data_IF_112981745478
#
_entry.id   IF_112981745478
#
_cell.length_a   1.000
_cell.length_b   1.000
_cell.length_c   1.000
_cell.angle_alpha   90.00
_cell.angle_beta   90.00
_cell.angle_gamma   90.00
#
_symmetry.space_group_name_H-M   'P 1'
#
loop_
_entity.id
_entity.type
_entity.pdbx_description
1 polymer ?
#
# COMPACT_ATOMS: atom_id res chain seq x y z
N UNK A 1 -18.74 3.06 25.12
CA UNK A 1 -17.79 2.39 25.54
C UNK A 1 -17.38 1.27 24.83
N UNK A 2 -18.12 0.35 24.93
CA UNK A 2 -18.63 -1.18 24.27
C UNK A 2 -18.63 -1.08 22.56
N UNK A 3 -19.41 0.31 22.16
CA UNK A 3 -19.71 -0.12 21.09
C UNK A 3 -18.58 0.69 19.71
N UNK A 4 -18.18 1.70 20.44
CA UNK A 4 -16.95 2.39 19.58
C UNK A 4 -15.52 1.03 19.63
N UNK A 5 -15.33 0.33 20.84
CA UNK A 5 -14.81 -0.92 20.00
C UNK A 5 -14.84 -1.86 19.52
N UNK A 6 -16.32 -2.39 19.16
CA UNK A 6 -16.72 -3.22 18.55
C UNK A 6 -16.30 -2.50 17.18
N UNK A 7 -17.08 -1.32 16.60
CA UNK A 7 -16.55 -0.54 15.49
C UNK A 7 -15.35 -0.83 15.19
N UNK A 8 -14.22 -0.16 15.89
CA UNK A 8 -13.07 -0.14 15.77
C UNK A 8 -12.57 -1.41 15.58
N UNK A 9 -12.77 -2.45 16.03
CA UNK A 9 -12.44 -4.13 15.66
C UNK A 9 -12.89 -4.33 14.56
N UNK A 10 -14.21 -4.04 13.92
CA UNK A 10 -15.05 -4.75 12.87
C UNK A 10 -14.28 -3.77 11.86
N UNK A 11 -13.89 -2.83 12.02
CA UNK A 11 -12.95 -1.62 10.85
C UNK A 11 -11.56 -2.13 11.15
N UNK A 12 -10.84 -2.29 12.00
CA UNK A 12 -9.33 -3.12 11.90
C UNK A 12 -9.77 -4.43 10.83
N UNK A 13 -10.47 -5.39 11.37
CA UNK A 13 -10.38 -7.09 10.46
C UNK A 13 -10.78 -6.46 8.80
N UNK A 14 -11.89 -5.95 8.74
CA UNK A 14 -12.06 -4.89 7.51
C UNK A 14 -10.98 -4.26 6.16
N UNK A 15 -10.11 -3.83 7.31
CA UNK A 15 -8.88 -2.98 6.60
C UNK A 15 -7.80 -4.09 6.50
N UNK A 16 -7.61 -4.96 7.16
CA UNK A 16 -6.76 -6.32 7.41
C UNK A 16 -7.28 -6.96 5.69
N UNK A 17 -8.12 -7.07 5.80
CA UNK A 17 -8.62 -8.23 4.35
C UNK A 17 -8.73 -7.03 3.14
N UNK A 18 -8.48 -6.05 3.36
CA UNK A 18 -8.71 -4.97 2.23
C UNK A 18 -7.10 -4.78 1.63
N UNK A 19 -5.85 -5.00 3.06
CA UNK A 19 -4.66 -4.65 3.09
C UNK A 19 -3.96 -6.36 2.36
N UNK A 20 -4.71 -7.79 2.34
CA UNK A 20 -3.85 -8.84 2.38
C UNK A 20 -4.49 -8.96 0.78
N UNK A 21 -6.21 -8.28 -0.02
CA UNK A 21 -6.54 -8.76 -1.14
C UNK A 21 -5.92 -7.97 -2.19
N UNK A 22 -5.19 -6.39 -2.11
CA UNK A 22 -4.26 -5.41 -2.33
C UNK A 22 -2.94 -6.20 -2.53
N UNK A 23 -2.12 -6.77 -1.51
CA UNK A 23 -0.97 -7.32 -1.82
C UNK A 23 -0.33 -8.97 -1.73
N UNK A 24 -1.78 -9.67 -1.58
CA UNK A 24 -1.89 -10.96 -1.66
C UNK A 24 -1.19 -11.99 -2.69
N UNK A 25 -1.03 -11.56 -4.01
CA UNK A 25 -0.76 -11.61 -5.62
C UNK A 25 1.09 -11.44 -5.24
N UNK A 26 1.57 -10.58 -4.46
CA UNK A 26 3.12 -10.81 -4.46
C UNK A 26 3.62 -11.76 -3.98
N UNK A 27 2.98 -12.84 -2.76
CA UNK A 27 3.85 -13.88 -2.53
C UNK A 27 3.03 -15.30 -3.37
N UNK A 28 2.42 -14.65 -3.85
CA UNK A 28 1.89 -15.79 -4.84
C UNK A 28 2.21 -15.99 -6.50
N UNK A 29 3.21 -15.30 -7.09
CA UNK A 29 3.60 -15.15 -8.65
C UNK A 29 3.78 -16.34 -9.23
N UNK A 30 4.35 -17.34 -8.69
CA UNK A 30 4.52 -18.46 -9.44
C UNK A 30 3.62 -19.72 -9.46
N UNK A 31 2.61 -19.51 -8.68
CA UNK A 31 1.86 -21.05 -8.43
C UNK A 31 0.92 -19.75 -9.44
N UNK A 32 0.21 -18.66 -9.43
CA UNK A 32 -0.91 -18.07 -10.59
C UNK A 32 -0.29 -18.44 -11.76
N UNK A 33 0.91 -18.02 -11.77
CA UNK A 33 2.12 -18.21 -13.14
C UNK A 33 1.40 -19.35 -14.12
N UNK A 34 1.97 -20.63 -13.20
CA UNK A 34 1.84 -22.08 -13.60
C UNK A 34 -0.13 -22.47 -13.76
N UNK A 35 -0.83 -22.08 -13.30
CA UNK A 35 -2.32 -21.97 -13.39
C UNK A 35 -2.76 -21.45 -14.48
N UNK A 36 -2.56 -19.72 -14.74
CA UNK A 36 -2.65 -19.24 -16.07
C UNK A 36 -2.01 -19.17 -17.39
N UNK A 37 -0.83 -20.07 -16.60
CA UNK A 37 0.15 -20.74 -17.93
C UNK A 37 0.73 -18.82 -18.69
N UNK A 38 0.90 -17.92 -18.09
CA UNK A 38 1.67 -16.82 -18.46
C UNK A 38 3.04 -16.67 -17.46
N UNK A 39 3.53 -15.67 -17.57
CA UNK A 39 4.94 -15.07 -17.06
C UNK A 39 4.74 -14.83 -15.43
N UNK A 40 5.63 -14.93 -14.60
CA UNK A 40 5.72 -14.47 -13.63
C UNK A 40 5.57 -12.53 -13.91
N UNK A 41 6.07 -11.84 -14.68
CA UNK A 41 5.78 -10.83 -15.37
C UNK A 41 4.59 -10.37 -15.39
N UNK A 42 3.64 -11.00 -16.22
CA UNK A 42 2.12 -11.04 -16.25
C UNK A 42 1.73 -10.94 -14.94
N UNK A 43 1.55 -12.16 -14.14
CA UNK A 43 0.78 -11.97 -12.87
C UNK A 43 1.44 -10.52 -12.02
N UNK A 44 2.78 -9.96 -12.00
CA UNK A 44 2.80 -9.15 -11.46
C UNK A 44 2.23 -7.77 -11.82
N UNK A 45 1.84 -7.54 -13.08
CA UNK A 45 1.01 -6.71 -13.69
C UNK A 45 -0.90 -6.92 -13.12
N UNK A 46 -1.69 -8.04 -11.94
CA UNK A 46 -2.28 -7.55 -11.48
C UNK A 46 -1.83 -6.15 -10.68
N UNK A 47 -0.77 -6.40 -9.83
CA UNK A 47 -0.44 -5.59 -8.64
C UNK A 47 -0.67 -4.02 -9.48
N UNK A 48 -0.38 -4.13 -10.78
CA UNK A 48 0.02 -2.49 -11.55
C UNK A 48 -1.75 -2.29 -11.57
N UNK A 49 -2.72 -3.47 -12.40
CA UNK A 49 -3.67 -3.20 -12.34
C UNK A 49 -4.20 -2.58 -11.50
N UNK A 50 -4.43 -3.35 -10.10
CA UNK A 50 -5.34 -3.22 -8.44
C UNK A 50 -4.73 -1.67 -8.35
N UNK A 51 -3.39 -1.05 -8.56
CA UNK A 51 -2.98 0.01 -7.49
C UNK A 51 -3.40 0.87 -8.74
N UNK A 52 -3.25 1.27 -9.89
CA UNK A 52 -3.38 2.71 -10.57
C UNK A 52 -5.05 2.52 -10.66
N UNK A 53 -5.81 1.08 -10.84
CA UNK A 53 -7.43 1.15 -10.55
C UNK A 53 -7.79 1.94 -9.00
N UNK A 54 -7.09 1.43 -7.91
CA UNK A 54 -7.41 1.86 -6.76
C UNK A 54 -6.91 3.59 -6.98
N UNK A 55 -5.89 4.01 -7.29
CA UNK A 55 -6.01 5.69 -7.35
C UNK A 55 -6.81 6.35 -8.09
N UNK A 56 -7.52 5.69 -9.27
CA UNK A 56 -8.14 6.33 -10.45
C UNK A 56 -9.77 6.46 -9.77
N UNK A 57 -9.80 5.30 -9.20
CA UNK A 57 -11.61 4.76 -8.99
C UNK A 57 -11.40 5.23 -7.40
N UNK A 58 -10.79 5.68 -6.48
CA UNK A 58 -11.02 5.91 -5.33
C UNK A 58 -12.04 7.61 -5.69
N UNK A 59 -11.03 8.66 -5.69
CA UNK A 59 -11.94 9.84 -5.84
C UNK A 59 -13.40 9.94 -6.38
N UNK A 60 -13.00 9.06 -7.89
CA UNK A 60 -13.98 9.16 -8.93
C UNK A 60 -15.66 8.47 -8.37
N UNK A 61 -15.61 7.29 -7.84
CA UNK A 61 -16.42 6.42 -7.00
C UNK A 61 -16.59 7.14 -5.99
N UNK A 62 -15.92 7.68 -5.19
CA UNK A 62 -16.57 8.50 -4.29
C UNK A 62 -17.22 9.59 -3.85
N UNK A 63 -16.99 10.08 -5.07
CA UNK A 63 -17.94 11.57 -5.51
C UNK A 63 -19.44 10.73 -5.82
N UNK A 64 -18.72 9.88 -6.91
CA UNK A 64 -20.65 9.75 -7.10
C UNK A 64 -21.58 8.77 -6.32
N UNK A 65 -20.63 8.22 -5.43
CA UNK A 65 -21.53 7.69 -4.64
C UNK A 65 -21.64 8.71 -3.38
N UNK A 66 -21.15 9.67 -2.87
CA UNK A 66 -21.38 10.87 -2.35
C UNK A 66 -22.60 10.72 -1.75
N UNK A 67 -24.01 10.40 -2.50
CA UNK A 67 -25.30 10.86 -2.12
C UNK A 67 -26.00 9.54 -1.62
N UNK A 68 -25.30 8.31 -1.03
CA UNK A 68 -25.56 7.15 -1.09
C UNK A 68 -25.30 7.08 0.46
N UNK A 69 -26.25 6.42 1.65
CA UNK A 69 -26.48 6.59 2.98
C UNK A 69 -24.75 5.47 3.00
N UNK A 70 -23.78 6.01 4.26
CA UNK A 70 -22.63 5.32 3.95
C UNK A 70 -22.81 3.81 4.78
N UNK A 71 -23.58 3.19 5.48
CA UNK A 71 -24.08 2.25 5.84
C UNK A 71 -24.41 1.07 4.80
N UNK A 72 -25.68 1.59 3.96
CA UNK A 72 -25.46 1.05 3.12
C UNK A 72 -24.60 0.85 1.71
N UNK A 73 -23.69 1.86 1.39
CA UNK A 73 -22.89 1.56 0.70
C UNK A 73 -21.58 0.59 0.94
N UNK A 74 -21.55 0.61 2.24
CA UNK A 74 -20.88 0.04 2.66
C UNK A 74 -20.84 -1.19 2.32
N UNK A 75 -21.93 -2.27 3.03
CA UNK A 75 -22.47 -3.08 3.36
C UNK A 75 -22.78 -3.45 1.53
N UNK A 76 -23.37 -2.98 0.60
CA UNK A 76 -22.73 -3.25 -0.52
C UNK A 76 -21.38 -3.32 -0.94
N UNK A 77 -20.93 -3.06 -0.52
CA UNK A 77 -19.20 -2.81 -1.31
C UNK A 77 -19.03 -4.43 -0.03
N UNK A 78 -19.04 -4.75 0.35
CA UNK A 78 -18.60 -5.98 1.20
C UNK A 78 -19.47 -7.12 0.69
N UNK A 79 -20.66 -6.83 0.03
CA UNK A 79 -20.94 -8.03 -0.72
C UNK A 79 -20.44 -8.18 -1.84
N UNK A 80 -20.54 -7.39 -2.37
CA UNK A 80 -19.55 -7.08 -3.98
C UNK A 80 -18.25 -7.68 -3.91
N UNK A 81 -17.72 -7.19 -2.65
CA UNK A 81 -15.94 -7.73 -2.53
C UNK A 81 -16.10 -9.19 -1.85
N UNK A 82 -16.92 -10.17 -1.14
CA UNK A 82 -17.27 -11.23 -1.38
C UNK A 82 -17.43 -12.20 -2.57
N UNK A 83 -18.13 -11.71 -3.27
CA UNK A 83 -18.53 -12.09 -4.33
C UNK A 83 -17.47 -12.28 -5.81
N UNK A 84 -16.38 -10.61 -5.78
CA UNK A 84 -15.63 -10.97 -6.62
C UNK A 84 -14.22 -11.63 -6.09
N UNK A 85 -14.12 -12.03 -4.70
CA UNK A 85 -12.99 -12.35 -4.12
C UNK A 85 -13.40 -14.40 -4.58
N UNK A 86 -14.77 -14.85 -4.64
CA UNK A 86 -15.02 -15.80 -4.89
C UNK A 86 -14.92 -15.90 -6.45
N UNK A 87 -15.36 -14.75 -7.30
CA UNK A 87 -15.15 -14.99 -9.05
C UNK A 87 -13.72 -15.07 -9.01
N UNK A 88 -12.48 -13.90 -8.20
CA UNK A 88 -11.57 -14.56 -8.16
C UNK A 88 -10.67 -16.17 -8.78
N UNK A 89 -11.15 -17.10 -7.87
CA UNK A 89 -11.17 -18.07 -7.63
C UNK A 89 -11.55 -19.39 -8.92
N UNK A 90 -12.61 -18.84 -9.14
CA UNK A 90 -12.99 -19.67 -10.92
C UNK A 90 -12.44 -19.33 -12.17
N UNK A 91 -11.96 -18.14 -12.02
CA UNK A 91 -11.24 -17.47 -13.08
C UNK A 91 -10.48 -18.24 -13.87
N UNK A 92 -10.31 -18.80 -14.95
CA UNK A 92 -9.59 -19.52 -16.06
C UNK A 92 -8.96 -19.03 -17.04
N UNK A 93 -9.11 -17.78 -16.95
CA UNK A 93 -8.60 -16.69 -18.00
C UNK A 93 -7.96 -15.60 -17.49
N UNK A 94 -6.51 -15.35 -17.69
CA UNK A 94 -5.69 -14.10 -17.08
C UNK A 94 -6.54 -12.87 -17.56
N UNK A 95 -7.05 -12.75 -18.61
CA UNK A 95 -7.77 -11.23 -19.12
C UNK A 95 -8.70 -11.03 -18.10
N UNK A 96 -9.64 -11.97 -17.72
CA UNK A 96 -10.59 -11.80 -16.77
C UNK A 96 -10.68 -11.77 -15.73
N UNK A 97 -9.34 -12.14 -14.97
CA UNK A 97 -9.26 -12.01 -13.76
C UNK A 97 -8.25 -10.49 -13.76
N UNK A 98 -7.68 -10.01 -14.75
CA UNK A 98 -7.40 -8.68 -14.81
C UNK A 98 -8.69 -7.75 -14.46
N UNK A 99 -10.15 -8.00 -15.36
CA UNK A 99 -10.92 -7.36 -15.12
C UNK A 99 -11.77 -7.51 -13.72
N UNK A 100 -11.60 -8.46 -12.99
CA UNK A 100 -12.02 -8.68 -11.57
C UNK A 100 -11.04 -8.16 -10.77
N UNK A 101 -9.60 -8.31 -10.91
CA UNK A 101 -8.68 -7.03 -10.10
C UNK A 101 -9.07 -5.85 -9.82
N UNK A 102 -9.48 -5.19 -11.08
CA UNK A 102 -9.62 -3.71 -11.48
C UNK A 102 -11.42 -3.49 -10.79
N UNK A 103 -12.06 -3.96 -10.91
CA UNK A 103 -13.59 -3.95 -10.00
C UNK A 103 -13.41 -4.52 -8.48
N UNK A 104 -12.59 -4.84 -8.07
CA UNK A 104 -11.80 -5.78 -6.79
C UNK A 104 -11.18 -4.28 -6.11
N UNK A 105 -10.13 -3.59 -7.03
CA UNK A 105 -9.13 -2.68 -6.56
C UNK A 105 -10.55 -0.58 -6.39
N UNK A 106 -12.24 -0.51 -7.19
CA UNK A 106 -12.72 0.27 -7.31
C UNK A 106 -13.57 -0.29 -5.94
N UNK A 107 -14.10 -1.37 -5.43
CA UNK A 107 -14.86 -1.67 -4.46
C UNK A 107 -14.02 -1.73 -3.20
N UNK A 108 -12.84 -1.99 -3.36
CA UNK A 108 -11.74 -1.70 -1.73
C UNK A 108 -11.40 -0.48 -1.21
N UNK A 109 -11.20 0.25 -2.28
CA UNK A 109 -11.01 2.09 -2.61
C UNK A 109 -12.37 2.35 -1.58
N UNK A 110 -13.75 2.21 -2.28
CA UNK A 110 -14.65 2.45 -1.19
C UNK A 110 -14.71 1.95 0.15
N UNK A 111 -14.46 0.94 0.39
CA UNK A 111 -14.63 0.10 1.29
C UNK A 111 -13.76 1.16 2.33
N UNK A 112 -12.33 1.52 2.06
CA UNK A 112 -11.34 1.88 2.68
C UNK A 112 -12.06 3.87 3.47
N UNK A 113 -12.07 3.94 1.99
CA UNK A 113 -12.83 5.70 2.42
C UNK A 113 -14.08 5.33 3.31
N UNK A 114 -15.56 4.96 2.98
CA UNK A 114 -16.31 4.77 4.03
C UNK A 114 -16.41 4.29 5.62
N UNK A 115 -15.11 3.02 5.48
CA UNK A 115 -15.23 2.76 6.68
C UNK A 115 -14.25 3.55 7.50
N UNK A 116 -13.47 4.52 7.08
CA UNK A 116 -12.73 5.78 7.68
C UNK A 116 -13.50 6.80 8.46
N UNK A 117 -14.17 7.19 7.02
CA UNK A 117 -15.40 8.06 7.08
C UNK A 117 -16.63 7.88 8.66
N UNK A 118 -17.19 6.78 8.40
CA UNK A 118 -17.98 5.83 9.24
C UNK A 118 -17.71 5.87 10.50
N UNK A 119 -16.43 5.23 10.79
CA UNK A 119 -15.85 4.95 12.26
C UNK A 119 -15.32 6.35 12.63
N UNK A 120 -15.15 7.60 12.08
CA UNK A 120 -14.62 8.87 12.51
C UNK A 120 -16.29 9.24 13.04
N UNK A 121 -17.36 9.57 12.16
CA UNK A 121 -18.61 9.71 12.39
C UNK A 121 -19.39 9.27 13.61
N UNK A 122 -18.74 7.74 14.44
CA UNK A 122 -19.34 7.91 15.47
C UNK A 122 -19.06 8.03 16.54
N UNK A 123 -18.02 8.44 16.72
CA UNK A 123 -18.06 8.53 17.51
C UNK A 123 -17.25 10.40 18.16
N UNK A 124 -16.96 10.82 19.07
CA UNK A 124 -17.06 12.10 19.50
C UNK A 124 -15.25 12.71 19.13
N UNK A 125 -15.24 13.85 19.13
CA UNK A 125 -14.35 14.41 18.34
C UNK A 125 -12.80 14.34 18.62
N UNK A 126 -12.82 14.03 19.74
CA UNK A 126 -11.72 13.62 20.37
C UNK A 126 -10.99 12.18 20.07
N UNK A 127 -12.03 11.42 19.82
CA UNK A 127 -11.50 10.30 19.68
C UNK A 127 -11.35 10.00 17.72
N UNK A 128 -11.95 10.80 16.62
CA UNK A 128 -12.20 10.12 15.89
C UNK A 128 -10.67 9.89 15.53
N UNK A 129 -9.34 10.71 15.35
CA UNK A 129 -7.74 10.59 15.18
C UNK A 129 -7.59 9.16 15.71
N UNK A 130 -7.46 8.71 16.89
CA UNK A 130 -7.54 7.68 17.61
C UNK A 130 -8.33 6.37 16.70
N UNK A 131 -9.44 6.26 16.24
CA UNK A 131 -10.49 5.25 15.46
C UNK A 131 -9.95 4.76 14.49
N UNK A 132 -9.64 5.98 13.55
CA UNK A 132 -9.41 6.08 12.21
C UNK A 132 -7.51 5.27 12.18
N UNK A 133 -6.61 5.79 13.27
CA UNK A 133 -4.97 5.38 13.32
C UNK A 133 -5.58 3.51 13.83
N UNK A 134 -6.32 3.34 14.56
CA UNK A 134 -6.98 1.48 15.13
C UNK A 134 -7.32 1.05 14.09
N UNK A 135 -7.94 1.54 13.10
CA UNK A 135 -8.82 0.95 11.74
C UNK A 135 -7.47 0.68 10.94
N UNK A 136 -6.73 1.73 10.64
CA UNK A 136 -5.53 1.78 9.59
C UNK A 136 -4.59 0.30 10.12
N UNK A 137 -4.05 0.33 11.32
CA UNK A 137 -3.53 -0.36 12.04
C UNK A 137 -3.76 -2.21 11.57
N UNK A 138 -5.15 -1.92 10.86
CA UNK A 138 -5.50 -3.49 10.08
C UNK A 138 -5.02 -3.85 8.98
N UNK A 139 -4.46 -2.90 8.46
CA UNK A 139 -3.84 -2.69 6.81
C UNK A 139 -2.23 -3.16 7.16
N UNK A 140 -1.76 -2.63 8.25
CA UNK A 140 -0.50 -2.79 8.34
C UNK A 140 -0.24 -4.61 9.19
N UNK A 141 -1.45 -4.77 9.69
CA UNK A 141 -1.44 -6.21 10.26
C UNK A 141 -1.59 -7.14 9.16
N UNK A 142 -2.05 -6.57 7.64
CA UNK A 142 -1.96 -7.02 6.88
C UNK A 142 -0.99 -7.33 5.96
N UNK A 143 0.33 -6.90 6.08
CA UNK A 143 1.74 -6.71 5.38
C UNK A 143 2.39 -7.76 6.62
N UNK A 144 2.48 -7.66 8.01
CA UNK A 144 2.77 -8.54 9.12
C UNK A 144 2.96 -10.00 8.68
N UNK A 145 1.47 -10.29 8.63
CA UNK A 145 0.80 -11.57 9.22
C UNK A 145 0.06 -12.03 7.68
N UNK A 146 -0.66 -11.13 7.32
CA UNK A 146 -1.91 -11.43 6.04
C UNK A 146 -1.30 -12.33 4.84
N UNK A 147 -0.12 -11.83 4.65
CA UNK A 147 0.56 -11.33 3.11
C UNK A 147 1.17 -12.91 3.44
N UNK A 148 2.48 -13.00 4.55
CA UNK A 148 3.33 -14.65 5.04
C UNK A 148 2.55 -15.47 4.89
N UNK A 149 1.65 -15.35 5.73
CA UNK A 149 0.42 -16.37 5.82
C UNK A 149 -0.39 -16.89 4.63
N UNK A 150 -0.46 -16.40 3.94
CA UNK A 150 -1.39 -16.26 2.46
C UNK A 150 -0.55 -16.69 1.56
N UNK A 151 0.87 -15.90 1.80
CA UNK A 151 1.64 -17.00 0.37
C UNK A 151 2.34 -18.49 1.18
N UNK A 152 2.45 -19.21 2.23
CA UNK A 152 2.67 -20.24 2.84
C UNK A 152 1.03 -21.19 2.40
N UNK A 153 0.28 -20.43 2.73
CA UNK A 153 -1.33 -21.40 2.20
C UNK A 153 -1.32 -21.94 0.77
N UNK A 154 -1.05 -20.34 0.08
CA UNK A 154 -0.87 -20.70 -1.50
C UNK A 154 0.15 -21.70 -2.14
N UNK A 155 0.90 -21.55 -1.17
CA UNK A 155 2.33 -22.41 -2.28
C UNK A 155 2.17 -24.23 -1.41
N UNK A 156 1.87 -24.48 -0.21
CA UNK A 156 1.26 -25.75 0.50
C UNK A 156 0.35 -26.60 0.04
N UNK A 157 -0.77 -25.63 -0.53
CA UNK A 157 -2.22 -26.12 -0.47
C UNK A 157 -2.43 -25.78 -2.45
N UNK A 158 -3.21 -24.41 -2.43
CA UNK A 158 -3.46 -23.77 -3.27
C UNK A 158 -3.28 -22.05 -3.25
N UNK A 159 -3.45 -22.21 -4.23
CA UNK A 159 -3.50 -20.24 -4.29
C UNK A 159 -4.69 -19.75 -4.25
N UNK A 160 -6.25 -20.42 -4.48
CA UNK A 160 -7.05 -19.80 -4.37
C UNK A 160 -7.51 -20.41 -2.87
N UNK A 161 -6.83 -20.87 -2.37
CA UNK A 161 -7.42 -20.93 -0.71
C UNK A 161 -7.33 -19.55 -0.22
N UNK A 162 -6.71 -18.75 -0.09
CA UNK A 162 -6.21 -17.19 0.65
C UNK A 162 -7.68 -16.25 0.49
N UNK A 163 -8.11 -16.18 -1.21
CA UNK A 163 -9.18 -15.70 -1.50
C UNK A 163 -10.58 -16.37 -1.03
N UNK A 164 -10.81 -17.64 -0.67
CA UNK A 164 -11.68 -17.88 0.14
C UNK A 164 -11.39 -17.66 1.48
N UNK A 165 -10.61 -17.40 2.44
CA UNK A 165 -10.09 -17.42 3.68
C UNK A 165 -11.09 -15.70 3.47
N UNK A 166 -10.40 -14.92 2.40
CA UNK A 166 -11.11 -13.32 2.59
C UNK A 166 -12.11 -13.15 2.36
N UNK A 167 -13.07 -14.32 1.67
CA UNK A 167 -14.22 -13.96 1.85
C UNK A 167 -15.04 -14.38 2.91
N UNK A 168 -14.81 -15.44 3.72
CA UNK A 168 -15.39 -15.34 4.63
C UNK A 168 -15.31 -14.56 5.68
N UNK A 169 -13.80 -13.98 6.12
CA UNK A 169 -13.52 -12.86 6.72
C UNK A 169 -14.32 -11.91 6.18
N UNK A 170 -14.62 -11.33 5.08
CA UNK A 170 -15.32 -10.33 4.73
C UNK A 170 -16.75 -10.33 5.03
N UNK A 171 -17.25 -11.81 4.83
CA UNK A 171 -18.61 -12.23 5.66
C UNK A 171 -18.95 -11.51 6.68
N UNK A 172 -17.83 -12.23 7.87
CA UNK A 172 -18.03 -11.97 9.01
C UNK A 172 -18.03 -10.77 9.19
N UNK A 173 -17.09 -9.74 8.88
CA UNK A 173 -17.19 -8.77 9.00
C UNK A 173 -18.75 -7.47 8.35
N UNK A 174 -18.90 -8.39 7.20
CA UNK A 174 -19.83 -8.12 6.67
C UNK A 174 -21.56 -7.85 8.30
N UNK A 175 -21.44 -9.11 8.63
CA UNK A 175 -22.24 -9.22 9.64
C UNK A 175 -22.55 -7.95 10.66
N UNK A 176 -20.90 -7.93 10.97
CA UNK A 176 -20.20 -6.91 12.09
C UNK A 176 -21.15 -5.32 11.98
N UNK A 177 -20.88 -5.17 10.36
CA UNK A 177 -21.38 -3.98 9.69
C UNK A 177 -22.79 -3.89 9.80
N UNK A 178 -23.68 -4.64 9.54
CA UNK A 178 -25.05 -5.05 9.59
C UNK A 178 -25.33 -4.55 10.95
N UNK A 179 -24.79 -5.60 12.24
CA UNK A 179 -25.74 -5.66 13.42
C UNK A 179 -25.09 -4.28 13.72
N UNK A 180 -23.99 -3.61 14.53
CA UNK A 180 -23.21 -2.83 15.17
C UNK A 180 -22.80 -1.41 14.45
N UNK A 181 -23.04 -1.30 13.19
CA UNK A 181 -22.87 0.00 12.51
C UNK A 181 -24.06 1.17 12.83
N UNK A 182 -24.49 2.17 13.42
CA UNK A 182 -25.50 2.13 12.89
C UNK A 182 -25.89 3.23 11.67
N UNK A 183 -27.21 3.33 11.72
CA UNK A 183 -27.73 3.66 10.36
C UNK A 183 -27.87 5.10 9.96
N UNK A 184 -27.46 6.00 10.87
CA UNK A 184 -26.82 7.32 10.64
C UNK A 184 -26.13 8.17 9.56
N UNK A 185 -27.16 8.91 8.38
CA UNK A 185 -26.79 9.41 7.61
C UNK A 185 -26.45 10.71 8.14
N UNK A 186 -24.91 10.99 8.55
CA UNK A 186 -24.50 12.45 8.88
C UNK A 186 -23.68 13.12 7.24
N UNK A 187 -24.82 13.67 6.71
CA UNK A 187 -24.06 14.64 5.40
C UNK A 187 -23.77 15.37 6.60
N UNK A 188 -21.90 15.60 6.69
CA UNK A 188 -21.43 16.66 7.16
C UNK A 188 -20.90 17.29 5.95
N UNK A 189 -21.52 17.91 5.31
CA UNK A 189 -20.87 18.52 3.99
C UNK A 189 -20.05 19.87 4.76
N UNK A 190 -18.53 18.93 5.75
CA UNK A 190 -17.63 20.27 5.95
C UNK A 190 -17.46 21.05 4.83
N UNK A 191 -18.04 22.38 5.41
CA UNK A 191 -17.32 23.36 4.75
C UNK A 191 -16.13 23.35 4.71
N UNK A 192 -15.68 22.89 3.36
CA UNK A 192 -14.16 22.68 2.69
C UNK A 192 -13.56 23.95 3.20
N UNK A 193 -13.22 24.35 3.97
CA UNK A 193 -11.78 25.07 4.51
C UNK A 193 -10.83 25.67 3.57
N UNK A 194 -10.89 26.68 2.92
CA UNK A 194 -10.19 27.12 1.56
C UNK A 194 -8.67 26.70 2.16
N UNK A 195 -7.72 25.52 1.22
CA UNK A 195 -6.62 25.08 1.58
C UNK A 195 -6.36 26.15 0.73
N UNK A 196 -4.46 26.79 1.13
CA UNK A 196 -3.90 27.31 0.58
C UNK A 196 -2.46 26.73 0.53
N UNK A 197 -2.23 26.75 -0.44
CA UNK A 197 -0.69 26.13 -1.06
C UNK A 197 0.08 26.89 -0.81
N UNK A 198 1.44 27.62 -0.15
CA UNK A 198 1.79 28.38 0.78
C UNK A 198 3.26 27.95 -0.95
N UNK A 199 3.79 26.85 -0.65
CA UNK A 199 4.89 26.36 -1.49
C UNK A 199 4.64 25.62 -2.71
N UNK A 200 3.96 26.15 -3.63
CA UNK A 200 3.54 25.04 -4.26
C UNK A 200 4.25 24.25 -5.62
N UNK A 201 5.46 24.79 -5.90
CA UNK A 201 6.97 24.46 -6.12
C UNK A 201 7.81 23.07 -5.02
N UNK A 202 7.62 23.44 -3.99
CA UNK A 202 8.05 22.73 -3.09
C UNK A 202 6.48 21.11 -2.76
N UNK A 203 5.71 21.53 -3.10
CA UNK A 203 4.89 20.49 -3.10
C UNK A 203 4.77 19.48 -4.39
N UNK A 204 5.07 19.99 -5.21
CA UNK A 204 5.35 19.32 -5.98
C UNK A 204 6.67 18.22 -6.68
N UNK A 205 7.92 18.67 -5.85
CA UNK A 205 9.21 18.32 -6.14
C UNK A 205 8.21 17.08 -4.97
N UNK A 206 8.13 17.19 -3.67
CA UNK A 206 7.83 16.39 -2.82
C UNK A 206 6.77 15.51 -3.50
N UNK A 207 6.07 15.62 -3.80
CA UNK A 207 5.17 14.28 -4.72
C UNK A 207 6.06 13.53 -5.57
N UNK A 208 6.67 14.41 -6.59
CA UNK A 208 7.44 13.38 -7.30
C UNK A 208 8.60 12.84 -6.47
N UNK A 209 9.22 13.52 -5.64
CA UNK A 209 10.09 12.19 -5.02
C UNK A 209 9.28 11.06 -4.62
N UNK A 210 7.94 11.21 -3.99
CA UNK A 210 7.49 10.20 -3.09
C UNK A 210 7.31 9.11 -4.67
N UNK A 211 6.33 9.59 -5.51
CA UNK A 211 6.55 9.13 -6.86
C UNK A 211 7.35 8.28 -7.23
N UNK A 212 8.91 8.73 -7.45
CA UNK A 212 9.82 7.85 -8.03
C UNK A 212 10.37 7.36 -7.06
N UNK A 213 10.40 6.82 -5.50
CA UNK A 213 10.84 6.10 -4.13
C UNK A 213 9.89 4.64 -4.55
N UNK A 214 8.13 5.22 -4.54
CA UNK A 214 7.40 4.02 -4.92
C UNK A 214 7.82 3.35 -6.09
N UNK A 215 8.06 4.03 -7.15
CA UNK A 215 8.20 3.33 -8.09
C UNK A 215 9.85 2.30 -7.99
N UNK A 216 10.85 2.71 -7.45
CA UNK A 216 12.09 1.97 -7.40
C UNK A 216 11.69 1.04 -6.38
N UNK A 217 10.92 1.36 -5.34
CA UNK A 217 10.67 0.15 -3.87
C UNK A 217 9.86 -0.95 -5.13
N UNK A 218 8.79 -0.66 -5.74
CA UNK A 218 7.73 -1.59 -6.16
C UNK A 218 7.75 -2.38 -7.27
N UNK A 219 9.03 -1.96 -8.14
CA UNK A 219 9.68 -2.69 -9.07
C UNK A 219 10.60 -4.28 -8.55
N UNK A 220 11.09 -3.66 -6.98
CA UNK A 220 11.62 -5.00 -6.46
C UNK A 220 10.62 -5.66 -5.77
N UNK A 221 10.24 -5.21 -4.80
CA UNK A 221 8.72 -5.58 -4.02
C UNK A 221 7.65 -6.31 -4.72
N UNK A 222 7.24 -6.09 -5.87
CA UNK A 222 5.99 -6.56 -6.50
C UNK A 222 6.90 -8.31 -6.95
N UNK A 223 8.15 -8.58 -6.91
CA UNK A 223 8.82 -9.60 -7.84
C UNK A 223 9.53 -9.87 -6.44
N UNK A 224 9.45 -9.86 -5.04
CA UNK A 224 9.94 -10.60 -4.28
C UNK A 224 10.07 -12.25 -4.09
N UNK A 225 9.17 -12.76 -4.46
CA UNK A 225 8.85 -13.76 -4.37
C UNK A 225 9.77 -14.83 -5.37
N UNK A 226 9.84 -14.23 -6.64
CA UNK A 226 10.72 -14.53 -7.46
C UNK A 226 12.63 -13.91 -7.43
N UNK A 227 12.16 -12.68 -6.62
CA UNK A 227 13.44 -12.77 -6.71
C UNK A 227 14.35 -13.27 -4.82
N UNK A 228 13.78 -13.36 -4.40
CA UNK A 228 14.33 -14.47 -2.96
C UNK A 228 14.83 -16.00 -3.90
N UNK A 229 13.96 -16.62 -4.70
CA UNK A 229 13.52 -18.14 -5.30
C UNK A 229 15.08 -18.16 -6.13
N UNK A 230 15.56 -16.97 -6.96
CA UNK A 230 16.24 -16.44 -7.95
C UNK A 230 17.84 -17.09 -7.21
N UNK A 231 17.63 -16.99 -5.66
CA UNK A 231 18.75 -16.68 -4.75
C UNK A 231 19.08 -18.19 -4.35
N UNK A 232 18.02 -19.06 -4.70
CA UNK A 232 18.25 -20.76 -4.18
C UNK A 232 16.94 -21.05 -2.97
N UNK A 233 16.39 -20.13 -2.39
CA UNK A 233 15.63 -20.06 -1.23
C UNK A 233 14.61 -20.39 -1.31
N UNK A 234 13.73 -21.16 -0.29
CA UNK A 234 12.39 -21.99 -0.28
C UNK A 234 11.49 -20.41 -0.28
N UNK A 235 10.21 -21.29 -0.28
CA UNK A 235 8.88 -20.25 -0.43
C UNK A 235 8.79 -19.79 1.54
N UNK A 236 9.01 -21.11 2.37
CA UNK A 236 9.33 -20.47 3.77
C UNK A 236 10.44 -18.87 4.17
N UNK A 237 11.47 -19.00 2.90
CA UNK A 237 12.40 -17.90 3.24
C UNK A 237 11.54 -16.62 2.64
N UNK A 238 10.50 -16.88 1.70
CA UNK A 238 10.11 -15.53 1.01
C UNK A 238 9.19 -15.13 2.19
N UNK A 239 8.19 -16.02 2.48
CA UNK A 239 7.47 -15.50 3.80
C UNK A 239 7.73 -14.58 4.84
N UNK A 240 9.24 -15.72 5.73
CA UNK A 240 10.00 -14.73 5.86
C UNK A 240 10.33 -13.67 6.04
N UNK A 241 11.00 -13.29 4.68
CA UNK A 241 10.79 -11.70 4.34
C UNK A 241 9.99 -10.94 4.06
N UNK A 242 8.45 -11.23 3.42
CA UNK A 242 7.27 -11.02 4.03
C UNK A 242 6.73 -10.22 4.89
N UNK A 243 7.16 -11.22 5.66
CA UNK A 243 6.97 -10.86 7.89
C UNK A 243 7.88 -9.64 7.96
N UNK A 244 8.93 -10.08 7.64
CA UNK A 244 10.29 -8.64 7.94
C UNK A 244 9.92 -7.42 7.63
N UNK A 245 9.22 -7.92 6.11
CA UNK A 245 9.09 -6.26 5.24
C UNK A 245 7.84 -6.06 6.06
N UNK A 246 6.89 -6.73 6.45
CA UNK A 246 5.63 -5.88 6.94
C UNK A 246 6.06 -5.20 8.77
N UNK A 247 7.00 -5.67 9.19
CA UNK A 247 7.14 -5.50 10.31
C UNK A 247 8.29 -4.10 10.14
N UNK A 248 9.56 -3.90 9.29
CA UNK A 248 9.44 -2.94 8.76
C UNK A 248 9.21 -1.55 8.62
N UNK A 249 7.91 -2.06 7.84
CA UNK A 249 6.51 -0.87 7.38
C UNK A 249 6.45 -0.22 8.37
N UNK A 250 5.91 -0.94 9.58
CA UNK A 250 5.52 -0.57 10.95
C UNK A 250 6.70 0.51 11.43
N UNK A 251 7.46 -0.24 11.49
CA UNK A 251 8.67 0.78 12.27
C UNK A 251 9.51 1.83 11.80
N UNK A 252 9.40 1.24 10.05
CA UNK A 252 9.77 2.31 9.49
C UNK A 252 8.88 3.74 9.20
N UNK A 253 8.14 3.71 9.28
CA UNK A 253 6.86 4.72 9.09
C UNK A 253 7.39 5.57 10.52
N UNK A 254 7.34 5.04 11.57
CA UNK A 254 7.59 5.49 12.60
C UNK A 254 8.93 6.59 12.78
N UNK A 255 10.10 5.73 12.02
CA UNK A 255 11.59 6.11 12.25
C UNK A 255 11.63 7.71 11.16
N UNK A 256 10.66 7.59 10.01
CA UNK A 256 10.11 8.75 9.00
C UNK A 256 9.77 9.59 9.72
N UNK A 257 8.79 9.48 10.78
CA UNK A 257 8.44 10.36 11.04
C UNK A 257 8.72 11.22 12.19
N UNK A 258 9.68 10.64 12.97
CA UNK A 258 10.27 11.14 14.04
C UNK A 258 11.92 11.68 13.45
N UNK A 259 12.53 11.36 12.36
CA UNK A 259 13.29 11.46 11.77
C UNK A 259 13.26 13.41 11.02
N UNK A 260 11.93 13.00 10.33
CA UNK A 260 11.04 13.93 10.22
C UNK A 260 11.31 15.68 10.87
N UNK A 261 10.66 15.23 12.08
CA UNK A 261 10.37 16.36 13.52
C UNK A 261 11.76 16.38 13.59
N UNK A 262 12.51 15.55 13.98
CA UNK A 262 13.49 16.12 14.78
C UNK A 262 14.75 16.80 14.03
N UNK A 263 14.94 16.44 12.88
CA UNK A 263 15.84 16.38 11.72
C UNK A 263 15.49 17.70 10.73
N UNK A 264 14.20 17.54 10.37
CA UNK A 264 13.25 17.90 9.04
C UNK A 264 13.44 17.19 8.24
N UNK A 265 13.00 16.87 7.55
CA UNK A 265 12.07 16.35 5.58
C UNK A 265 13.59 16.34 4.88
N UNK A 266 14.55 17.44 5.23
CA UNK A 266 15.46 16.77 3.84
C UNK A 266 16.63 15.93 4.44
N UNK A 267 16.81 16.19 5.90
CA UNK A 267 17.93 15.04 6.88
C UNK A 267 17.53 13.77 6.23
N UNK A 268 16.00 13.80 7.09
CA UNK A 268 15.21 12.43 6.58
C UNK A 268 15.44 11.56 6.00
N UNK A 269 14.78 12.44 4.42
CA UNK A 269 15.17 11.88 3.25
C UNK A 269 16.46 11.27 2.37
N UNK A 270 17.27 12.37 2.97
CA UNK A 270 19.37 11.82 2.31
C UNK A 270 19.39 10.28 3.20
N UNK A 271 18.77 10.63 4.76
CA UNK A 271 19.03 9.44 5.23
C UNK A 271 18.59 7.97 4.78
N UNK A 272 17.06 8.86 4.56
CA UNK A 272 16.25 7.02 3.62
C UNK A 272 16.86 6.89 2.38
N UNK A 273 17.15 7.64 1.86
CA UNK A 273 17.63 7.42 0.69
C UNK A 273 18.93 6.41 0.69
N UNK A 274 20.24 7.32 1.17
CA UNK A 274 21.23 7.15 1.29
C UNK A 274 21.33 4.75 1.93
N UNK A 275 20.34 4.81 3.07
CA UNK A 275 20.31 3.27 3.46
C UNK A 275 19.71 2.51 2.58
N UNK A 276 18.80 2.65 1.91
CA UNK A 276 17.71 2.30 0.94
C UNK A 276 18.95 1.76 -0.08
N UNK A 277 19.52 2.58 -0.49
CA UNK A 277 20.46 2.51 -1.64
C UNK A 277 21.20 0.77 -1.16
N UNK A 278 21.93 1.25 0.21
CA UNK A 278 23.40 0.38 0.67
C UNK A 278 22.25 -1.18 0.91
N UNK A 279 20.96 -0.97 0.92
CA UNK A 279 20.37 -2.24 1.75
C UNK A 279 19.76 -2.87 0.56
N UNK A 280 19.47 -1.98 -0.98
CA UNK A 280 19.23 -3.06 -2.11
C UNK A 280 20.48 -3.44 -2.61
N UNK A 281 21.69 -2.70 -2.78
CA UNK A 281 23.10 -2.90 -3.67
C UNK A 281 23.41 -4.08 -2.89
N UNK A 282 23.29 -4.51 -1.18
CA UNK A 282 24.23 -5.61 -0.33
C UNK A 282 23.36 -6.88 -0.80
N UNK A 283 21.95 -6.48 -1.73
CA UNK A 283 21.29 -7.95 -2.27
C UNK A 283 21.50 -8.46 -3.34
N UNK A 284 22.96 -7.31 -4.03
CA UNK A 284 23.38 -8.34 -4.81
C UNK A 284 24.61 -9.20 -4.72
N UNK A 285 24.93 -9.12 -3.45
CA UNK A 285 25.87 -9.74 -2.74
C UNK A 285 25.51 -10.64 -1.78
N UNK A 286 24.56 -11.19 -1.57
CA UNK A 286 24.32 -12.27 -0.55
C UNK A 286 24.36 -13.51 -0.90
N UNK A 287 24.24 -13.57 -2.34
CA UNK A 287 24.46 -15.01 -2.76
C UNK A 287 23.34 -15.73 -1.95
N UNK A 288 23.64 -17.12 -1.80
CA UNK A 288 22.77 -18.22 -0.55
C UNK A 288 22.84 -17.63 0.74
N UNK A 289 23.33 -16.66 1.29
CA UNK A 289 23.19 -16.16 2.87
C UNK A 289 22.13 -15.67 3.02
N UNK A 290 21.42 -16.57 4.05
CA UNK A 290 19.64 -16.15 4.25
C UNK A 290 19.79 -15.24 5.36
N UNK A 291 21.23 -15.08 6.12
CA UNK A 291 20.49 -13.81 6.87
C UNK A 291 20.76 -12.48 6.77
N UNK A 292 21.83 -12.42 6.24
CA UNK A 292 22.16 -11.51 5.15
C UNK A 292 20.70 -10.57 4.06
N UNK A 293 20.40 -12.37 3.44
CA UNK A 293 18.96 -11.19 2.51
C UNK A 293 17.89 -10.72 3.47
N UNK A 294 17.88 -11.46 4.45
CA UNK A 294 16.70 -10.98 5.52
C UNK A 294 16.68 -9.19 6.25
N UNK A 295 18.28 -9.58 6.50
CA UNK A 295 18.67 -8.23 6.96
C UNK A 295 18.33 -7.02 5.57
N UNK A 296 19.08 -7.53 4.84
CA UNK A 296 18.78 -6.81 3.37
C UNK A 296 17.86 -6.39 3.52
N UNK A 297 17.05 -6.82 3.00
CA UNK A 297 14.92 -7.05 2.72
C UNK A 297 14.56 -5.99 3.85
N UNK A 298 14.86 -6.60 5.31
CA UNK A 298 14.81 -5.66 6.53
C UNK A 298 14.68 -4.25 6.57
N UNK A 299 16.16 -4.29 6.46
CA UNK A 299 16.69 -2.59 5.79
C UNK A 299 16.53 -2.21 5.22
N UNK A 300 16.03 -2.45 4.02
CA UNK A 300 15.77 -2.10 2.66
C UNK A 300 14.01 -1.51 2.62
N UNK A 301 12.63 -2.35 3.51
CA UNK A 301 11.94 -1.97 3.66
C UNK A 301 11.82 -0.82 4.28
N UNK A 302 12.37 -1.03 5.69
CA UNK A 302 12.41 0.04 7.14
C UNK A 302 12.44 1.25 6.45
N UNK A 303 13.17 1.63 6.03
CA UNK A 303 14.12 3.01 5.44
C UNK A 303 12.73 3.64 4.26
N UNK A 304 12.44 2.18 3.63
CA UNK A 304 11.40 2.79 2.44
C UNK A 304 9.88 3.25 2.81
N UNK A 305 9.63 2.62 3.47
CA UNK A 305 8.15 3.13 4.83
C UNK A 305 8.65 4.50 4.95
N UNK A 306 9.86 4.54 5.87
CA UNK A 306 10.06 5.88 6.65
C UNK A 306 9.32 7.00 5.42
N UNK A 307 9.70 7.15 4.07
CA UNK A 307 9.11 8.10 2.72
C UNK A 307 8.53 8.64 3.30
N UNK A 308 6.89 8.13 3.49
CA UNK A 308 5.67 8.72 2.99
C UNK A 308 5.65 9.43 4.07
N UNK A 309 5.62 9.23 5.58
CA UNK A 309 5.51 10.04 6.85
C UNK A 309 6.75 11.30 6.57
N UNK A 310 8.10 11.27 6.43
CA UNK A 310 8.45 12.46 5.82
C UNK A 310 8.12 13.39 4.32
N UNK A 311 7.33 12.93 3.50
CA UNK A 311 6.82 13.89 2.47
C UNK A 311 5.98 14.14 3.16
N UNK A 312 4.56 13.58 3.76
CA UNK A 312 3.71 14.10 4.61
C UNK A 312 4.05 15.42 5.74
N UNK A 313 4.81 15.37 6.05
CA UNK A 313 5.48 15.89 7.21
C UNK A 313 6.10 17.47 5.93
N UNK A 314 6.36 17.22 4.81
CA UNK A 314 6.90 18.43 4.25
C UNK A 314 5.66 19.14 3.84
N UNK A 315 4.51 18.00 3.08
CA UNK A 315 3.62 18.68 2.32
C UNK A 315 2.64 19.53 3.70
N UNK A 316 2.24 18.67 4.65
CA UNK A 316 1.60 20.24 5.62
C UNK A 316 2.64 21.33 6.28
N UNK A 317 4.01 21.26 6.00
CA UNK A 317 4.43 22.48 6.21
C UNK A 317 4.27 23.21 4.87
N UNK A 318 3.80 22.91 3.77
CA UNK A 318 3.58 23.93 2.68
C UNK A 318 2.33 24.00 2.24
N UNK A 319 1.58 24.21 3.43
CA UNK A 319 -0.41 24.07 3.32
C UNK A 319 -0.32 24.86 4.70
N UNK A 320 -1.35 25.77 4.33
CA UNK A 320 -2.32 26.75 5.26
C UNK A 320 -3.28 26.14 5.21
N UNK A 321 -4.48 25.65 6.04
CA UNK A 321 -5.48 25.39 6.02
C UNK A 321 -6.00 24.19 6.37
N UNK A 322 -6.95 23.34 5.48
CA UNK A 322 -7.19 21.79 5.73
C UNK A 322 -6.45 20.61 4.90
N UNK A 323 -6.18 19.67 5.80
CA UNK A 323 -4.84 19.25 5.01
C UNK A 323 -5.49 17.80 3.89
N UNK A 324 -6.75 17.68 4.36
CA UNK A 324 -7.11 16.64 3.64
C UNK A 324 -7.05 16.29 2.24
N UNK A 325 -7.25 17.47 1.42
CA UNK A 325 -6.71 17.61 0.06
C UNK A 325 -5.14 16.68 -0.48
N UNK A 326 -4.43 17.99 0.55
CA UNK A 326 -3.01 17.49 -0.27
C UNK A 326 -2.22 15.59 0.35
N UNK A 327 -3.23 15.85 1.17
CA UNK A 327 -3.05 14.06 1.98
C UNK A 327 -3.64 13.01 0.55
N UNK A 328 -5.15 13.13 0.12
CA UNK A 328 -5.73 12.67 -1.01
C UNK A 328 -4.43 12.60 -1.95
N UNK A 329 -3.84 13.18 -2.44
CA UNK A 329 -2.47 13.68 -3.68
C UNK A 329 -1.74 12.90 -2.95
N UNK A 330 -1.01 12.74 -2.22
CA UNK A 330 0.08 11.75 -1.41
C UNK A 330 -0.35 10.33 -1.63
N UNK A 331 -1.41 9.89 -1.12
CA UNK A 331 -2.21 8.81 -1.68
C UNK A 331 -2.24 8.18 -2.51
N UNK A 332 -2.84 8.80 -3.83
CA UNK A 332 -3.22 8.72 -5.31
C UNK A 332 -1.45 8.42 -5.57
N UNK A 333 -0.37 9.39 -5.61
CA UNK A 333 0.36 9.35 -6.08
C UNK A 333 1.38 8.06 -5.56
N UNK A 334 1.34 7.84 -4.21
CA UNK A 334 1.58 6.41 -3.82
C UNK A 334 1.58 5.01 -4.50
N UNK A 335 -0.10 5.28 -4.46
CA UNK A 335 -0.41 4.02 -5.54
C UNK A 335 -0.30 3.99 -7.01
N UNK A 336 -0.26 5.23 -7.64
CA UNK A 336 0.44 5.46 -8.80
C UNK A 336 1.70 5.11 -8.40
N UNK A 337 2.74 5.09 -7.72
CA UNK A 337 4.23 4.64 -8.06
C UNK A 337 4.04 3.49 -7.77
N UNK A 338 3.36 2.39 -7.00
CA UNK A 338 3.18 1.16 -6.81
C UNK A 338 3.25 0.60 -8.15
N UNK A 339 1.98 0.97 -8.97
CA UNK A 339 1.44 0.87 -10.41
C UNK A 339 2.18 0.91 -11.09
N UNK A 340 3.13 1.58 -11.31
CA UNK A 340 3.79 1.86 -12.54
C UNK A 340 5.49 1.30 -12.15
N UNK A 341 5.58 1.03 -10.22
CA UNK A 341 6.53 0.32 -10.60
C UNK A 341 6.64 -1.19 -10.93
N UNK A 342 5.39 -1.71 -10.40
CA UNK A 342 5.31 -2.71 -10.80
C UNK A 342 5.20 -3.56 -12.49
N UNK A 343 4.63 -2.31 -13.10
CA UNK A 343 4.70 -2.75 -14.39
C UNK A 343 6.08 -2.26 -15.11
N UNK A 344 7.17 -1.53 -14.70
CA UNK A 344 8.36 -1.57 -14.90
C UNK A 344 8.90 -2.64 -14.80
N UNK A 345 9.47 -3.17 -13.09
CA UNK A 345 9.70 -3.84 -12.80
C UNK A 345 9.28 -5.67 -13.61
N UNK A 346 7.97 -5.76 -13.76
CA UNK A 346 7.51 -7.16 -14.89
C UNK A 346 8.46 -6.91 -16.01
N UNK A 347 8.67 -5.38 -16.84
CA UNK A 347 9.12 -5.74 -18.03
C UNK A 347 10.87 -5.99 -17.54
N UNK A 348 11.40 -5.05 -16.60
CA UNK A 348 12.47 -5.32 -16.45
C UNK A 348 13.05 -6.91 -16.15
N UNK A 349 12.46 -7.67 -15.20
CA UNK A 349 12.39 -8.99 -14.33
C UNK A 349 12.08 -10.09 -15.96
N UNK A 350 11.30 -9.58 -17.09
CA UNK A 350 11.59 -10.52 -18.52
C UNK A 350 12.35 -10.40 -19.04
N UNK A 351 13.52 -9.18 -18.89
CA UNK A 351 14.55 -9.31 -19.90
C UNK A 351 15.86 -9.82 -18.69
N UNK A 352 15.60 -9.77 -17.56
CA UNK A 352 16.96 -10.30 -16.60
C UNK A 352 16.27 -10.73 -15.30
N UNK A 353 16.17 -12.21 -15.77
CA UNK A 353 15.57 -13.21 -14.51
C UNK A 353 16.24 -13.31 -13.14
N UNK A 354 17.73 -12.52 -12.92
CA UNK A 354 18.56 -12.24 -11.59
C UNK A 354 18.42 -11.24 -11.24
N UNK A 355 17.85 -10.08 -11.40
CA UNK A 355 17.05 -9.18 -11.15
C UNK A 355 18.00 -8.01 -10.92
N UNK A 356 19.62 -8.25 -11.65
CA UNK A 356 20.62 -7.01 -11.52
C UNK A 356 20.07 -5.88 -11.90
N UNK A 357 19.30 -5.97 -13.35
CA UNK A 357 19.05 -4.75 -14.27
C UNK A 357 18.02 -4.32 -13.46
N UNK A 358 16.94 -4.61 -12.79
CA UNK A 358 16.17 -4.45 -11.34
C UNK A 358 16.75 -3.53 -10.48
N UNK A 359 17.88 -3.76 -9.75
CA UNK A 359 18.16 -2.97 -8.75
C UNK A 359 18.89 -1.98 -8.95
N UNK A 360 19.99 -2.09 -10.54
CA UNK A 360 21.03 -1.05 -11.04
C UNK A 360 19.79 0.32 -11.02
N UNK A 361 18.32 -0.13 -12.22
CA UNK A 361 17.49 0.81 -12.07
C UNK A 361 16.87 1.61 -11.02
N UNK A 362 16.25 0.83 -10.14
CA UNK A 362 15.85 1.09 -8.53
C UNK A 362 17.09 2.30 -8.09
N UNK A 363 18.45 2.01 -8.25
CA UNK A 363 19.30 2.97 -7.40
C UNK A 363 19.42 4.03 -8.22
N UNK A 364 19.06 3.79 -9.20
CA UNK A 364 18.84 5.12 -10.48
C UNK A 364 17.80 5.92 -10.02
N UNK A 365 16.92 5.58 -10.00
CA UNK A 365 15.56 5.87 -9.55
C UNK A 365 15.81 7.11 -8.51
N UNK A 366 16.29 6.18 -7.18
CA UNK A 366 16.91 6.49 -5.94
C UNK A 366 17.36 7.86 -5.52
N UNK A 367 18.74 7.73 -6.71
CA UNK A 367 20.01 8.60 -6.91
C UNK A 367 18.83 9.74 -7.32
N UNK A 368 18.02 9.83 -8.58
CA UNK A 368 17.58 11.19 -8.81
C UNK A 368 16.20 11.29 -7.83
N UNK A 369 16.14 10.56 -7.17
CA UNK A 369 14.94 11.16 -5.44
C UNK A 369 15.86 12.06 -5.26
N UNK A 370 17.37 11.49 -4.80
CA UNK A 370 18.61 12.81 -4.19
C UNK A 370 18.45 13.96 -4.73
N UNK A 371 18.62 13.71 -5.88
CA UNK A 371 18.48 15.14 -6.72
C UNK A 371 17.21 16.20 -5.84
N UNK A 372 16.04 15.66 -6.91
CA UNK A 372 14.62 15.86 -6.21
C UNK A 372 14.57 16.77 -4.97
N UNK A 373 15.20 16.05 -3.43
CA UNK A 373 15.37 16.47 -2.77
C UNK A 373 16.22 17.90 -2.02
N UNK A 374 17.57 17.89 -3.11
CA UNK A 374 18.48 19.03 -3.08
C UNK A 374 17.47 20.16 -3.50
N UNK A 375 16.46 20.43 -4.77
CA UNK A 375 16.09 20.83 -5.66
C UNK A 375 14.83 21.32 -4.87
N UNK A 376 14.15 20.82 -3.80
CA UNK A 376 13.35 21.47 -2.77
C UNK A 376 13.93 22.35 -1.50
N UNK A 377 15.14 22.17 -1.59
CA UNK A 377 16.16 23.04 -0.81
C UNK A 377 15.84 24.58 -0.97
N UNK A 378 16.48 25.18 -3.21
CA UNK A 378 16.27 26.06 -2.90
C UNK A 378 15.32 26.65 -3.44
N UNK A 379 14.47 26.05 -3.29
CA UNK A 379 12.63 26.80 -3.39
C UNK A 379 12.30 27.56 -1.66
N UNK A 380 12.99 27.05 -1.24
CA UNK A 380 12.37 27.72 0.46
C UNK A 380 13.49 29.11 0.79
N UNK A 381 14.65 28.54 0.26
CA UNK A 381 15.45 30.17 0.33
C UNK A 381 14.74 31.53 -0.59
N UNK A 382 14.19 30.89 -1.79
CA UNK A 382 14.10 32.44 -2.55
C UNK A 382 12.60 32.89 -2.52
N UNK A 383 11.55 32.18 -1.14
CA UNK A 383 10.37 32.59 -1.01
C UNK A 383 10.96 33.72 0.55
N UNK A 384 11.91 33.56 0.73
CA UNK A 384 12.06 34.99 2.37
C UNK A 384 12.77 35.56 1.42
#
# INVERSE_FOLDING_TARGET
MSDTKIVTLIGFFTMFIVGVSDLIVVGMLNEMSKEFHVSNALIGQLVTLYAVAFSILSPILTKATSHINDKKLLVSCLILFIIFSMLTTVMTNYFFLCIVRIIMAGIASLITVKLMSTGANIVPEEYKASVIANIYVGFSAANILGIPIGTLIASHYNWKIPFYIIAIITFLCLLGVMLFIPNKSHYSVTNQSKYQLVNFRGTLIMLSFLLIMMISNSMLFTYIEPLVKSKGHSIWIVSLCLFFSGVAGVLGSKLGNNLAEKKGYRIAGNIIITVYIISITVILLTGQNVILLILSIFTWNLFHWGTNPTVQYALLKFLKGDPSQILSYDISILNLGIGLGSLIGGILFSIDNQFNLSIVVAILLAMVSSILLKIAVHSETTTK
#
